data_IF_514224904079
#
_entry.id   IF_514224904079
#
_cell.length_a   1.000
_cell.length_b   1.000
_cell.length_c   1.000
_cell.angle_alpha   90.00
_cell.angle_beta   90.00
_cell.angle_gamma   90.00
#
_symmetry.space_group_name_H-M   'P 1'
#
loop_
_entity.id
_entity.type
_entity.pdbx_description
1 polymer ?
#
# COMPACT_ATOMS: atom_id res chain seq x y z
N UNK A 1 3.94 -3.53 8.61
CA UNK A 1 4.28 -4.83 9.59
C UNK A 1 4.05 -6.12 8.75
N UNK A 2 3.75 -5.74 7.40
CA UNK A 2 3.83 -6.96 6.70
C UNK A 2 4.97 -7.31 5.26
N UNK A 3 4.81 -5.96 5.14
CA UNK A 3 5.97 -5.96 4.32
C UNK A 3 7.93 -6.64 5.13
N UNK A 4 7.61 -5.77 6.09
CA UNK A 4 9.04 -6.07 7.31
C UNK A 4 9.26 -7.67 7.16
N UNK A 5 7.88 -8.24 7.16
CA UNK A 5 8.14 -9.90 7.43
C UNK A 5 8.35 -10.64 5.70
N UNK A 6 7.84 -10.15 4.98
CA UNK A 6 8.54 -10.73 3.76
C UNK A 6 9.66 -10.04 3.37
N UNK A 7 10.33 -9.10 3.43
CA UNK A 7 11.62 -8.52 3.66
C UNK A 7 13.23 -9.17 4.42
N UNK A 8 12.44 -9.70 5.51
CA UNK A 8 13.02 -10.43 6.54
C UNK A 8 13.14 -11.93 5.65
N UNK A 9 12.11 -12.70 5.67
CA UNK A 9 11.88 -14.01 5.47
C UNK A 9 12.57 -14.60 3.73
N UNK A 10 12.66 -12.66 2.77
CA UNK A 10 12.80 -13.48 1.63
C UNK A 10 13.91 -12.60 0.92
N UNK A 11 14.89 -11.76 1.80
CA UNK A 11 15.69 -11.07 1.39
C UNK A 11 16.24 -10.26 -0.14
N UNK A 12 15.76 -11.25 -0.92
CA UNK A 12 15.82 -10.93 -2.50
C UNK A 12 14.80 -10.59 -3.30
N UNK A 13 13.87 -10.15 -2.17
CA UNK A 13 12.77 -9.74 -2.72
C UNK A 13 12.74 -8.07 -2.53
N UNK A 14 13.79 -7.48 -1.35
CA UNK A 14 13.17 -6.92 -0.48
C UNK A 14 13.24 -5.17 -1.60
N UNK A 15 13.73 -5.23 -2.48
CA UNK A 15 14.11 -4.24 -3.43
C UNK A 15 12.64 -3.94 -4.30
N UNK A 16 11.88 -5.57 -4.39
CA UNK A 16 10.54 -5.15 -5.33
C UNK A 16 9.45 -5.48 -4.15
N UNK A 17 9.23 -5.50 -2.44
CA UNK A 17 8.62 -5.13 -1.72
C UNK A 17 8.41 -4.29 -1.11
N UNK A 18 7.09 -3.68 -1.95
CA UNK A 18 6.38 -2.44 -0.99
C UNK A 18 4.99 -2.59 -0.36
N UNK A 19 4.41 -1.75 0.28
CA UNK A 19 3.17 -1.35 0.75
C UNK A 19 2.38 -0.93 -0.31
N UNK A 20 0.96 -1.37 -0.43
CA UNK A 20 0.21 -0.77 -1.39
C UNK A 20 0.38 0.99 -1.32
N UNK A 21 -0.27 1.31 -0.27
CA UNK A 21 0.33 2.92 0.07
C UNK A 21 1.20 3.24 -0.60
N UNK A 22 2.55 2.63 -0.06
CA UNK A 22 3.70 3.45 -0.82
C UNK A 22 3.57 3.03 -2.05
N UNK A 23 3.51 1.65 -3.00
CA UNK A 23 3.59 1.70 -4.31
C UNK A 23 2.78 2.71 -4.95
N UNK A 24 1.39 2.94 -4.88
CA UNK A 24 0.19 3.83 -4.91
C UNK A 24 0.84 5.47 -5.03
N UNK A 25 2.04 5.67 -4.16
CA UNK A 25 2.19 7.05 -4.29
C UNK A 25 1.52 7.80 -3.38
N UNK A 26 0.80 6.88 -2.54
CA UNK A 26 -0.40 7.72 -1.50
C UNK A 26 0.90 8.16 0.26
N UNK A 27 2.26 7.80 -0.37
CA UNK A 27 2.83 8.17 1.11
C UNK A 27 3.97 9.33 0.96
N UNK A 28 3.66 10.52 -0.03
CA UNK A 28 4.84 11.45 -0.22
C UNK A 28 4.05 12.72 -0.57
N UNK A 29 3.88 13.40 0.57
CA UNK A 29 3.67 14.74 1.00
C UNK A 29 3.70 15.13 1.99
N UNK A 30 4.10 14.41 3.21
CA UNK A 30 3.48 15.08 4.74
C UNK A 30 5.13 15.52 4.80
N UNK A 31 5.36 16.81 5.36
CA UNK A 31 6.90 17.30 6.28
C UNK A 31 7.21 16.75 7.01
N UNK A 32 8.48 17.49 7.37
CA UNK A 32 9.44 16.44 7.97
C UNK A 32 9.53 15.52 9.34
N UNK A 33 8.14 15.50 9.91
CA UNK A 33 7.89 15.30 11.31
C UNK A 33 7.13 13.71 11.17
N UNK A 34 6.77 13.19 10.77
CA UNK A 34 5.66 11.57 11.28
C UNK A 34 6.37 11.06 9.89
N UNK A 35 6.53 9.94 9.91
CA UNK A 35 6.48 8.42 8.63
C UNK A 35 4.85 8.45 8.47
N UNK A 36 4.43 8.55 7.36
CA UNK A 36 2.46 8.53 7.32
C UNK A 36 2.77 6.45 7.32
N UNK A 37 1.26 6.49 8.24
CA UNK A 37 1.21 5.05 8.09
C UNK A 37 0.42 4.72 6.97
N UNK A 38 1.35 3.46 6.31
CA UNK A 38 1.40 3.27 5.05
C UNK A 38 0.63 1.56 5.18
N UNK A 39 0.23 0.78 6.12
CA UNK A 39 -0.64 0.30 6.40
C UNK A 39 -2.05 0.49 5.99
N UNK A 40 -2.37 -0.95 5.79
CA UNK A 40 -4.57 -1.10 5.40
C UNK A 40 -4.57 -1.76 6.75
N UNK A 41 -5.55 -1.05 7.42
CA UNK A 41 -6.38 -1.62 8.47
C UNK A 41 -6.66 -2.64 8.36
N UNK A 42 -6.59 -3.28 9.32
CA UNK A 42 -8.02 -5.14 8.90
C UNK A 42 -9.26 -4.99 9.74
N UNK A 43 -10.08 -4.89 8.52
CA UNK A 43 -11.77 -5.06 9.26
C UNK A 43 -12.04 -6.07 9.95
N UNK A 44 -11.76 -7.50 10.15
CA UNK A 44 -11.98 -8.24 10.61
C UNK A 44 -13.05 -8.04 11.85
N UNK A 45 -13.81 -8.78 12.29
CA UNK A 45 -14.85 -8.39 13.02
C UNK A 45 -15.63 -7.06 13.84
N UNK A 46 -15.15 -6.24 12.17
CA UNK A 46 -15.93 -5.04 11.95
C UNK A 46 -17.03 -5.14 11.40
N UNK A 47 -18.19 -4.00 11.35
CA UNK A 47 -19.41 -3.64 10.67
C UNK A 47 -18.92 -3.63 8.96
N UNK A 48 -20.36 -3.67 8.73
CA UNK A 48 -20.52 -3.37 7.15
C UNK A 48 -19.68 -2.58 6.66
N UNK A 49 -19.99 -1.72 7.03
CA UNK A 49 -19.64 -0.29 6.48
C UNK A 49 -17.95 0.13 6.63
N UNK A 50 -17.73 -0.65 7.56
CA UNK A 50 -15.88 -0.62 7.76
C UNK A 50 -15.83 -1.17 6.62
N UNK A 51 -16.10 -2.17 6.33
CA UNK A 51 -15.61 -3.22 5.08
C UNK A 51 -15.80 -2.13 3.48
N UNK A 52 -16.56 -1.43 3.57
CA UNK A 52 -17.45 -0.78 2.63
C UNK A 52 -16.14 0.79 2.41
N UNK A 53 -15.74 0.88 3.88
CA UNK A 53 -14.99 2.02 3.39
C UNK A 53 -13.58 1.75 3.15
N UNK A 54 -12.92 0.58 3.51
CA UNK A 54 -11.38 -0.07 3.22
C UNK A 54 -11.84 -0.52 1.48
N UNK A 55 -12.88 -1.46 0.77
CA UNK A 55 -13.12 -1.61 -0.33
C UNK A 55 -12.97 -0.42 -1.33
N UNK A 56 -13.27 1.33 -0.99
CA UNK A 56 -13.19 2.53 -1.33
C UNK A 56 -11.54 2.46 -1.44
N UNK A 57 -11.38 2.71 -0.43
CA UNK A 57 -9.90 2.96 -0.63
C UNK A 57 -8.76 1.97 -0.98
N UNK A 58 -9.22 0.46 -1.05
CA UNK A 58 -8.34 -0.15 -1.78
C UNK A 58 -8.61 -0.05 -3.41
N UNK A 59 -10.07 0.37 -3.73
CA UNK A 59 -10.25 0.41 -5.01
C UNK A 59 -9.08 1.74 -5.98
N UNK A 60 -9.37 2.43 -5.20
CA UNK A 60 -8.59 4.10 -5.49
C UNK A 60 -7.26 3.61 -5.86
N UNK A 61 -6.36 2.75 -4.30
CA UNK A 61 -5.05 2.24 -4.45
C UNK A 61 -4.49 1.77 -5.33
N UNK A 62 -5.87 0.68 -5.51
CA UNK A 62 -5.70 -0.48 -6.46
C UNK A 62 -5.07 0.16 -8.51
N UNK A 63 -6.01 1.13 -8.46
CA UNK A 63 -6.05 1.84 -9.71
C UNK A 63 -4.99 2.55 -10.13
N UNK A 64 -4.33 3.47 -8.82
CA UNK A 64 -3.17 4.08 -9.14
C UNK A 64 -2.02 3.28 -9.15
N UNK A 65 -1.83 1.81 -8.39
CA UNK A 65 -1.01 1.10 -8.59
C UNK A 65 -0.77 0.76 -9.54
N UNK A 66 -1.75 0.67 -10.43
CA UNK A 66 -1.91 0.09 -12.06
C UNK A 66 -1.37 0.81 -12.67
N UNK A 67 -1.75 2.15 -12.88
CA UNK A 67 -1.44 3.01 -13.70
C UNK A 67 0.11 3.47 -13.68
N UNK A 68 0.64 3.32 -11.97
CA UNK A 68 1.79 3.83 -12.34
C UNK A 68 2.54 2.26 -12.74
N UNK A 69 2.18 0.54 -12.58
CA UNK A 69 2.86 -0.11 -13.21
C UNK A 69 2.63 0.22 -14.46
N UNK A 70 1.77 0.12 -15.30
CA UNK A 70 1.85 0.15 -16.53
C UNK A 70 2.79 1.66 -17.35
N UNK A 71 3.17 2.38 -16.63
CA UNK A 71 4.04 3.65 -17.15
C UNK A 71 5.20 2.92 -16.86
N UNK A 72 5.52 2.19 -16.11
CA UNK A 72 6.85 1.64 -16.25
C UNK A 72 7.03 0.62 -16.76
N UNK A 73 6.65 0.23 -17.29
CA UNK A 73 6.60 -0.80 -18.50
C UNK A 73 5.98 -1.16 -19.91
N UNK A 74 5.82 0.55 -19.95
CA UNK A 74 5.70 1.66 -21.63
C UNK A 74 6.94 2.25 -21.76
N UNK A 75 7.84 2.01 -20.86
CA UNK A 75 9.42 2.58 -20.91
C UNK A 75 10.38 1.69 -21.27
#
# INVERSE_FOLDING_TARGET
RHKEYIQHSFPAAAGKTYTLKEYAGAGGTAGPQVPPDLDIPDPFGGGPELYRAMARELTELVSRALEKFQQQNEK
#
